data_IF_839978085358
#
_entry.id   IF_839978085358
#
_cell.length_a   1.000
_cell.length_b   1.000
_cell.length_c   1.000
_cell.angle_alpha   90.00
_cell.angle_beta   90.00
_cell.angle_gamma   90.00
#
_symmetry.space_group_name_H-M   'P 1'
#
loop_
_entity.id
_entity.type
_entity.pdbx_description
1 polymer ?
#
# COMPACT_ATOMS: atom_id res chain seq x y z
N UNK A 1 37.20 -60.95 -5.28
CA UNK A 1 38.11 -60.68 -4.05
C UNK A 1 37.93 -58.80 -3.94
N UNK A 2 37.50 -58.54 -2.48
CA UNK A 2 37.85 -57.52 -1.94
C UNK A 2 37.77 -56.04 -2.26
N UNK A 3 36.55 -55.37 -1.72
CA UNK A 3 35.81 -53.61 -1.80
C UNK A 3 36.67 -53.08 -1.26
N UNK A 4 36.78 -51.94 -1.83
CA UNK A 4 36.80 -50.71 -0.82
C UNK A 4 36.08 -49.53 -1.18
N UNK A 5 35.59 -48.92 -0.72
CA UNK A 5 34.62 -47.76 -0.85
C UNK A 5 35.79 -46.43 -0.01
N UNK A 6 35.60 -45.28 -0.76
CA UNK A 6 36.01 -44.08 0.02
C UNK A 6 35.28 -43.34 -0.53
N UNK A 7 34.19 -42.11 0.10
CA UNK A 7 33.89 -41.21 0.30
C UNK A 7 34.82 -39.82 0.00
N UNK A 8 34.70 -39.05 -0.19
CA UNK A 8 34.94 -37.27 -0.27
C UNK A 8 35.01 -36.65 -1.30
N UNK A 9 34.02 -35.14 -0.53
CA UNK A 9 34.06 -34.13 0.46
C UNK A 9 33.10 -33.74 -0.06
N UNK A 10 32.21 -33.25 1.15
CA UNK A 10 31.27 -32.05 1.26
C UNK A 10 32.69 -30.87 1.65
N UNK A 11 32.46 -30.44 0.24
CA UNK A 11 32.93 -28.41 0.75
C UNK A 11 31.62 -27.67 1.71
N UNK A 12 32.38 -27.70 3.00
CA UNK A 12 31.55 -27.40 4.15
C UNK A 12 32.11 -25.57 4.05
N UNK A 13 31.50 -24.56 2.91
CA UNK A 13 32.14 -23.70 3.06
C UNK A 13 31.49 -22.86 3.98
N UNK A 14 32.23 -22.73 5.32
CA UNK A 14 32.14 -21.93 6.52
C UNK A 14 32.66 -20.28 6.03
N UNK A 15 31.64 -19.40 5.80
CA UNK A 15 31.43 -18.32 5.57
C UNK A 15 31.86 -17.94 7.06
N UNK A 16 32.62 -17.50 7.86
CA UNK A 16 33.30 -17.04 8.69
C UNK A 16 33.32 -16.02 8.29
N UNK A 17 33.20 -14.69 8.04
CA UNK A 17 33.29 -12.99 7.26
C UNK A 17 32.13 -12.23 8.07
N UNK A 18 31.31 -12.55 9.34
CA UNK A 18 30.81 -11.34 9.83
C UNK A 18 31.69 -10.52 11.01
N UNK A 19 32.34 -9.59 10.04
CA UNK A 19 32.41 -8.43 10.29
C UNK A 19 31.46 -7.83 11.44
N UNK A 20 31.18 -7.83 12.54
CA UNK A 20 30.30 -7.50 13.48
C UNK A 20 30.29 -5.58 13.56
N UNK A 21 29.73 -4.92 12.38
CA UNK A 21 29.92 -3.14 12.75
C UNK A 21 28.42 -3.47 13.52
N UNK A 22 28.55 -3.00 14.48
CA UNK A 22 27.85 -2.30 15.78
C UNK A 22 27.21 -0.90 15.17
N UNK A 23 26.10 -1.52 14.45
CA UNK A 23 24.89 0.02 14.28
C UNK A 23 23.82 -0.46 15.59
N UNK A 24 24.19 0.08 16.22
CA UNK A 24 23.00 0.23 17.37
C UNK A 24 22.59 -1.22 18.38
N UNK A 25 22.43 -1.29 19.37
CA UNK A 25 21.52 -2.34 20.05
C UNK A 25 19.94 -1.92 20.24
N UNK A 26 19.18 -2.47 19.48
CA UNK A 26 17.92 -2.49 19.02
C UNK A 26 17.30 -2.44 20.74
N UNK A 27 16.60 -1.05 20.68
CA UNK A 27 15.59 -1.17 21.62
C UNK A 27 14.21 -1.59 21.43
N UNK A 28 13.72 -3.00 22.72
CA UNK A 28 12.37 -2.99 22.52
C UNK A 28 12.09 -2.02 24.24
N UNK A 29 10.75 -1.36 23.73
CA UNK A 29 10.02 -0.97 25.18
C UNK A 29 8.42 -1.00 25.14
N UNK A 30 8.54 -1.27 26.48
CA UNK A 30 7.22 -1.51 27.11
C UNK A 30 5.89 0.06 26.13
N UNK A 31 4.98 -0.45 26.20
CA UNK A 31 4.10 0.14 25.27
C UNK A 31 3.00 0.63 26.91
N UNK A 32 3.10 1.92 27.38
CA UNK A 32 2.45 2.45 28.18
C UNK A 32 0.68 3.20 28.19
N UNK A 33 1.22 3.65 26.58
CA UNK A 33 0.07 4.61 25.72
C UNK A 33 -0.88 3.79 25.33
N UNK A 34 -2.51 4.51 24.86
CA UNK A 34 -3.41 3.77 24.40
C UNK A 34 -2.96 4.21 22.65
N UNK A 35 -2.74 3.56 21.73
CA UNK A 35 -2.79 4.46 19.90
C UNK A 35 -3.90 5.42 20.45
N UNK A 36 -3.85 6.62 19.77
CA UNK A 36 -4.79 7.31 19.15
C UNK A 36 -4.98 7.62 17.61
N UNK A 37 -5.79 7.86 17.09
CA UNK A 37 -5.74 8.27 15.52
C UNK A 37 -4.79 9.78 15.12
N UNK A 38 -4.54 9.20 14.66
CA UNK A 38 -3.68 10.60 14.11
C UNK A 38 -3.78 11.39 12.97
N UNK A 39 -4.48 10.50 12.17
CA UNK A 39 -5.12 11.66 10.43
C UNK A 39 -5.24 10.43 9.67
N UNK A 40 -5.35 10.81 8.61
CA UNK A 40 -5.37 10.42 6.80
C UNK A 40 -4.26 11.04 6.20
N UNK A 41 -3.52 10.80 5.75
CA UNK A 41 -2.36 11.27 4.95
C UNK A 41 -3.12 10.74 2.97
N UNK A 42 -2.93 11.57 2.30
CA UNK A 42 -2.90 11.01 1.01
C UNK A 42 -1.92 12.16 0.14
N UNK A 43 -1.33 11.14 -0.38
CA UNK A 43 -0.06 11.64 -1.41
C UNK A 43 -0.17 13.16 -1.97
N UNK A 44 -1.15 13.48 -2.83
CA UNK A 44 -1.77 14.66 -3.14
C UNK A 44 -1.96 15.86 -2.24
N UNK A 45 -2.36 15.94 -1.04
CA UNK A 45 -2.54 16.45 -0.11
C UNK A 45 -1.98 16.60 1.40
N UNK A 46 -1.19 15.89 1.50
CA UNK A 46 -0.47 15.29 3.17
C UNK A 46 -1.40 14.89 3.85
N UNK A 47 -1.30 14.61 5.28
CA UNK A 47 -2.02 14.59 6.47
C UNK A 47 -2.71 15.37 7.05
N UNK A 48 -3.86 15.15 7.12
CA UNK A 48 -5.21 15.66 7.22
C UNK A 48 -5.64 14.79 8.66
N UNK A 49 -5.26 15.61 10.24
CA UNK A 49 -5.92 15.65 11.50
C UNK A 49 -7.07 15.73 11.28
N UNK A 50 -8.31 14.65 11.33
CA UNK A 50 -9.34 14.77 11.47
C UNK A 50 -10.23 13.40 12.23
N UNK A 51 -10.92 13.31 13.14
CA UNK A 51 -11.33 12.40 13.72
C UNK A 51 -12.97 11.97 12.74
N UNK A 52 -13.14 12.61 11.25
CA UNK A 52 -14.48 12.41 10.46
C UNK A 52 -13.83 12.31 9.17
N UNK A 53 -12.81 12.09 8.64
CA UNK A 53 -12.61 11.95 7.25
C UNK A 53 -13.07 10.06 7.10
N UNK A 54 -14.25 9.68 5.97
CA UNK A 54 -14.22 8.23 6.01
C UNK A 54 -12.90 8.33 5.32
N UNK A 55 -12.09 7.34 5.56
CA UNK A 55 -11.01 6.65 4.83
C UNK A 55 -11.43 5.73 3.55
N UNK A 56 -11.37 6.18 2.08
CA UNK A 56 -11.95 5.75 0.93
C UNK A 56 -10.86 4.85 0.42
N UNK A 57 -10.27 4.26 0.97
CA UNK A 57 -9.48 2.97 0.35
C UNK A 57 -10.14 2.19 0.24
N UNK A 58 -10.14 1.08 -0.43
CA UNK A 58 -10.78 -0.48 -0.85
C UNK A 58 -11.80 -0.72 -0.04
N UNK A 59 -12.68 -1.50 0.20
CA UNK A 59 -13.57 -2.22 1.59
C UNK A 59 -12.60 -3.31 1.36
N UNK A 60 -11.80 -4.26 1.12
CA UNK A 60 -11.09 -4.88 1.47
C UNK A 60 -9.47 -5.31 2.30
N UNK A 61 -9.65 -5.92 3.22
CA UNK A 61 -8.39 -5.93 4.10
C UNK A 61 -7.46 -7.38 3.38
N UNK A 62 -6.73 -7.12 2.73
CA UNK A 62 -5.75 -8.25 1.84
C UNK A 62 -4.17 -8.18 2.85
N UNK A 63 -3.76 -7.84 3.73
CA UNK A 63 -3.11 -8.21 4.99
C UNK A 63 -3.34 -7.05 6.13
N UNK A 64 -3.35 -8.11 6.91
CA UNK A 64 -3.58 -7.70 8.25
C UNK A 64 -2.70 -8.13 9.59
N UNK A 65 -1.66 -7.18 9.95
CA UNK A 65 -0.74 -7.83 11.36
C UNK A 65 -1.12 -7.06 12.47
N UNK A 66 -2.27 -6.85 12.72
CA UNK A 66 -2.75 -6.04 14.08
C UNK A 66 -2.70 -6.80 15.15
N UNK A 67 -2.24 -7.37 15.53
CA UNK A 67 -2.55 -8.59 16.98
C UNK A 67 -1.59 -7.72 17.33
N UNK A 68 -1.49 -6.47 18.29
CA UNK A 68 -0.82 -5.47 18.47
C UNK A 68 0.02 -6.37 20.25
N UNK A 69 1.26 -6.32 19.98
CA UNK A 69 2.14 -6.44 21.31
C UNK A 69 1.99 -5.66 22.05
N UNK A 70 2.24 -5.83 23.72
CA UNK A 70 2.04 -4.35 24.44
C UNK A 70 3.58 -3.98 24.63
N UNK A 71 4.48 -3.98 23.11
CA UNK A 71 5.57 -3.16 23.00
C UNK A 71 5.92 -2.25 21.56
N UNK A 72 7.04 -1.46 21.65
CA UNK A 72 7.25 -1.08 19.99
C UNK A 72 8.49 -0.97 20.42
N UNK A 73 9.48 -0.92 19.23
CA UNK A 73 10.85 -0.71 18.85
C UNK A 73 11.24 0.72 18.18
N UNK A 74 12.50 1.02 18.51
CA UNK A 74 13.16 2.20 17.58
C UNK A 74 14.17 1.74 16.85
N UNK A 75 14.41 1.81 15.33
CA UNK A 75 15.15 1.89 14.58
C UNK A 75 16.51 2.57 14.74
N UNK A 76 17.93 2.06 14.92
CA UNK A 76 18.97 2.53 15.10
C UNK A 76 19.17 4.07 13.98
N UNK A 77 20.10 4.92 14.28
CA UNK A 77 20.37 5.65 13.59
C UNK A 77 20.39 5.42 11.92
N UNK A 78 19.94 5.92 11.03
CA UNK A 78 20.07 5.61 9.46
C UNK A 78 19.66 3.82 8.97
N UNK A 79 18.88 3.70 9.46
CA UNK A 79 17.94 2.03 9.00
C UNK A 79 16.94 1.97 8.73
N UNK A 80 16.75 1.03 7.77
CA UNK A 80 15.44 0.70 7.49
C UNK A 80 15.45 -0.33 7.97
N UNK A 81 13.84 -1.17 8.57
CA UNK A 81 13.69 -2.12 9.07
C UNK A 81 12.78 -2.53 8.42
N UNK A 82 12.69 -3.79 7.15
CA UNK A 82 11.84 -4.47 6.58
C UNK A 82 11.54 -5.52 6.95
N UNK A 83 10.00 -5.55 7.18
CA UNK A 83 9.27 -6.83 7.66
C UNK A 83 8.33 -7.20 6.22
N UNK A 84 7.61 -8.71 6.75
CA UNK A 84 7.25 -8.96 5.93
C UNK A 84 5.75 -9.54 5.78
N UNK A 85 5.44 -9.94 4.47
CA UNK A 85 4.07 -10.97 4.19
C UNK A 85 4.00 -11.21 2.99
N UNK A 86 2.26 -11.97 3.47
CA UNK A 86 2.01 -12.55 1.96
C UNK A 86 0.89 -12.04 1.64
N UNK A 87 0.74 -11.41 0.25
CA UNK A 87 -0.68 -11.33 -0.26
C UNK A 87 -1.50 -12.53 -1.32
N UNK A 88 -2.23 -12.71 -1.12
CA UNK A 88 -3.02 -13.75 -1.71
C UNK A 88 -3.47 -13.45 -2.97
N UNK A 89 -3.26 -13.72 -4.27
CA UNK A 89 -4.04 -13.81 -5.61
C UNK A 89 -5.48 -13.61 -5.81
N UNK A 90 -6.07 -13.09 -5.22
CA UNK A 90 -7.30 -12.31 -5.22
C UNK A 90 -7.94 -12.22 -6.27
N UNK A 91 -7.65 -11.87 -7.19
CA UNK A 91 -8.05 -11.20 -8.84
C UNK A 91 -7.94 -12.55 -9.59
N UNK A 92 -6.69 -13.69 -9.39
CA UNK A 92 -6.49 -14.51 -10.83
C UNK A 92 -5.59 -13.90 -11.42
N UNK A 93 -4.69 -12.57 -11.19
CA UNK A 93 -4.21 -11.78 -12.29
C UNK A 93 -2.46 -11.75 -11.92
N UNK A 94 -2.17 -12.86 -10.84
CA UNK A 94 -1.17 -12.87 -10.07
C UNK A 94 -0.25 -11.03 -10.11
N UNK A 95 -1.36 -10.07 -9.67
CA UNK A 95 -1.20 -8.97 -9.22
C UNK A 95 -2.08 -8.54 -7.86
N UNK A 96 -2.18 -8.19 -7.16
CA UNK A 96 -2.84 -7.18 -6.41
C UNK A 96 -2.33 -5.67 -6.13
N UNK A 97 -3.25 -4.63 -5.77
CA UNK A 97 -2.99 -3.30 -5.64
C UNK A 97 -3.47 -2.96 -3.97
N UNK A 98 -2.76 -2.78 -3.34
CA UNK A 98 -2.58 -1.60 -2.06
C UNK A 98 -3.04 -0.20 -2.16
N UNK A 99 -4.10 -0.36 -2.33
CA UNK A 99 -5.00 0.83 -2.42
C UNK A 99 -4.90 1.94 -1.07
N UNK A 100 -4.82 1.16 0.03
CA UNK A 100 -4.71 2.18 1.41
C UNK A 100 -3.40 1.30 2.42
N UNK A 101 -3.17 1.84 3.28
CA UNK A 101 -2.47 1.41 4.25
C UNK A 101 -3.12 2.08 5.99
N UNK A 102 -3.31 1.15 7.24
CA UNK A 102 -3.21 1.68 8.15
C UNK A 102 -1.72 0.85 8.75
N UNK A 103 -0.93 2.02 9.52
CA UNK A 103 0.44 1.33 10.31
C UNK A 103 0.20 2.31 11.53
N UNK A 104 0.57 1.79 12.70
CA UNK A 104 0.52 2.01 14.19
C UNK A 104 2.34 2.04 14.63
N UNK A 105 2.68 3.09 15.34
CA UNK A 105 4.01 3.91 15.49
C UNK A 105 3.56 4.53 16.82
N UNK A 106 4.85 4.56 17.89
CA UNK A 106 5.25 5.56 19.13
C UNK A 106 6.56 6.02 18.91
N UNK A 107 5.99 7.28 19.90
CA UNK A 107 7.40 7.96 19.58
C UNK A 107 7.26 8.09 21.33
N UNK A 108 8.70 9.17 21.77
CA UNK A 108 8.98 9.62 22.84
C UNK A 108 9.85 11.16 22.12
N UNK A 109 9.70 11.24 21.63
CA UNK A 109 10.05 12.37 20.88
C UNK A 109 8.41 13.87 20.80
N UNK A 110 8.95 14.44 21.43
CA UNK A 110 8.26 15.51 21.02
C UNK A 110 9.07 16.32 19.56
N UNK A 111 8.01 16.80 19.14
CA UNK A 111 7.98 17.44 17.89
C UNK A 111 6.93 18.77 17.22
N UNK A 112 7.47 19.91 17.60
CA UNK A 112 7.09 21.10 16.84
C UNK A 112 6.50 21.10 15.61
N UNK A 113 7.82 20.27 14.93
CA UNK A 113 7.41 20.91 13.50
C UNK A 113 6.85 19.02 12.78
N UNK A 114 6.29 18.26 13.55
CA UNK A 114 5.76 16.88 13.31
C UNK A 114 6.60 16.04 12.74
N UNK A 115 6.55 14.84 12.94
CA UNK A 115 7.39 13.72 13.22
C UNK A 115 7.36 13.53 11.64
N UNK A 116 8.57 12.71 10.44
CA UNK A 116 8.27 12.71 9.41
C UNK A 116 9.04 10.88 9.74
N UNK A 117 8.06 10.29 8.19
CA UNK A 117 8.49 8.84 7.84
C UNK A 117 8.38 8.49 6.34
N UNK A 118 9.02 7.56 6.03
CA UNK A 118 9.06 7.18 4.60
C UNK A 118 8.36 6.03 4.58
N UNK A 119 7.44 5.45 4.29
CA UNK A 119 7.19 4.25 3.69
C UNK A 119 7.26 3.45 2.45
N UNK A 120 8.27 2.80 2.65
CA UNK A 120 8.61 1.52 1.64
C UNK A 120 7.44 0.50 1.60
N UNK A 121 7.67 -0.08 0.34
CA UNK A 121 7.17 -1.23 -0.12
C UNK A 121 7.62 -1.87 -1.27
N UNK A 122 8.51 -3.24 -1.35
CA UNK A 122 8.64 -4.12 -1.60
C UNK A 122 7.63 -5.39 -2.72
N UNK A 123 7.35 -5.23 -3.72
CA UNK A 123 7.44 -6.35 -4.71
C UNK A 123 7.67 -7.51 -4.03
N UNK A 124 8.93 -7.98 -3.69
CA UNK A 124 9.37 -9.74 -3.29
C UNK A 124 10.62 -8.86 -2.34
N UNK A 125 10.95 -9.62 -1.19
CA UNK A 125 11.59 -9.92 -0.11
C UNK A 125 12.36 -11.30 -0.03
N UNK A 126 12.96 -11.65 0.60
CA UNK A 126 13.68 -13.01 0.96
C UNK A 126 13.60 -12.87 2.34
N UNK A 127 12.90 -13.89 3.15
CA UNK A 127 13.26 -14.29 5.02
C UNK A 127 14.41 -14.27 5.24
N UNK A 128 15.47 -13.11 6.06
CA UNK A 128 16.35 -12.60 6.58
C UNK A 128 17.62 -12.50 5.66
N UNK A 129 17.11 -12.19 4.12
CA UNK A 129 18.08 -11.68 3.16
C UNK A 129 17.27 -9.98 2.81
N UNK A 130 16.31 -9.80 3.02
CA UNK A 130 15.29 -8.95 2.57
C UNK A 130 14.97 -8.44 0.75
N UNK A 131 15.30 -7.92 0.38
CA UNK A 131 14.37 -7.26 -1.19
C UNK A 131 15.82 -7.27 -1.82
N UNK A 132 15.89 -7.94 -3.13
CA UNK A 132 17.10 -7.76 -3.99
C UNK A 132 17.29 -6.36 -4.54
N UNK A 133 16.79 -5.77 -4.70
CA UNK A 133 16.12 -4.47 -5.04
C UNK A 133 16.86 -3.04 -4.50
N UNK A 134 17.10 -3.86 -2.88
CA UNK A 134 17.26 -2.66 -1.78
C UNK A 134 18.51 -1.63 -2.38
N UNK A 135 18.30 -0.14 -2.22
CA UNK A 135 17.28 0.85 -1.89
C UNK A 135 16.20 0.96 -2.58
N UNK A 136 15.85 0.42 -4.11
CA UNK A 136 14.74 0.62 -5.09
C UNK A 136 13.35 0.07 -4.27
N UNK A 137 12.37 0.73 -3.75
CA UNK A 137 11.43 -0.28 -3.28
C UNK A 137 10.79 0.15 -4.24
N UNK A 138 9.49 -0.40 -4.64
CA UNK A 138 8.77 -0.31 -6.06
C UNK A 138 7.58 0.57 -5.28
N UNK A 139 7.31 0.88 -4.51
CA UNK A 139 6.29 2.05 -3.96
C UNK A 139 6.87 2.89 -2.46
N UNK A 140 6.92 4.24 -2.83
CA UNK A 140 7.53 5.13 -1.62
C UNK A 140 6.53 6.38 -1.20
N UNK A 141 6.10 6.69 -0.10
CA UNK A 141 5.35 7.75 -0.03
C UNK A 141 6.13 8.32 1.60
N UNK A 142 6.55 9.26 1.16
CA UNK A 142 6.79 10.37 2.33
C UNK A 142 5.94 11.09 3.10
N UNK A 143 5.72 10.77 4.75
CA UNK A 143 4.69 11.22 5.44
C UNK A 143 5.28 12.01 6.23
N UNK A 144 4.54 12.92 6.62
CA UNK A 144 5.39 14.55 7.25
C UNK A 144 4.05 15.32 8.04
N UNK A 145 4.33 15.68 9.05
CA UNK A 145 3.29 16.36 10.29
C UNK A 145 2.47 15.53 10.95
N UNK A 146 3.05 13.95 11.15
CA UNK A 146 2.71 13.05 11.90
C UNK A 146 2.82 13.65 13.69
N UNK A 147 1.80 13.32 14.22
CA UNK A 147 1.93 13.34 15.78
C UNK A 147 2.93 13.15 16.75
N UNK A 148 4.35 13.38 17.92
CA UNK A 148 4.83 13.07 18.22
C UNK A 148 4.62 12.74 19.82
N UNK A 149 5.32 12.24 21.16
CA UNK A 149 5.11 12.72 22.24
C UNK A 149 4.97 14.19 22.57
N UNK A 150 4.68 13.91 23.89
CA UNK A 150 4.30 14.94 24.82
C UNK A 150 5.32 15.82 25.91
N UNK A 151 6.41 16.56 25.59
CA UNK A 151 7.51 16.68 26.90
C UNK A 151 7.88 15.08 27.16
N UNK A 152 8.60 14.51 26.25
CA UNK A 152 9.21 13.24 26.26
C UNK A 152 8.16 12.11 26.60
N UNK A 153 7.19 12.49 26.97
CA UNK A 153 6.03 11.26 27.62
C UNK A 153 5.79 10.69 25.81
N UNK A 154 5.85 9.04 26.25
CA UNK A 154 5.03 8.34 24.80
C UNK A 154 4.26 8.48 24.38
N UNK A 155 3.60 8.38 23.24
CA UNK A 155 2.45 8.33 22.56
C UNK A 155 2.62 7.70 21.33
N UNK A 156 1.36 6.72 21.25
CA UNK A 156 1.37 5.54 19.98
C UNK A 156 0.24 6.29 19.44
N UNK A 157 0.07 6.05 17.89
CA UNK A 157 -0.80 6.71 16.90
C UNK A 157 -0.96 5.73 15.69
N UNK A 158 -1.95 5.67 15.06
CA UNK A 158 -2.32 5.09 14.62
C UNK A 158 -2.48 5.99 12.98
N UNK A 159 -1.75 6.29 12.03
CA UNK A 159 -2.00 6.31 10.44
C UNK A 159 -2.74 5.85 9.05
N UNK A 160 -3.53 6.19 8.93
CA UNK A 160 -4.54 5.81 7.71
C UNK A 160 -3.43 6.17 6.46
N UNK A 161 -2.97 6.22 5.36
CA UNK A 161 -2.67 6.29 4.30
C UNK A 161 -3.80 5.54 3.00
N UNK A 162 -4.35 6.57 2.42
CA UNK A 162 -5.12 6.41 1.48
C UNK A 162 -4.35 6.70 0.09
N UNK A 163 -4.32 5.50 -0.49
CA UNK A 163 -3.49 5.71 -2.16
C UNK A 163 -4.38 6.11 -3.08
N UNK A 164 -5.67 6.09 -3.02
CA UNK A 164 -6.55 6.20 -4.56
C UNK A 164 -5.41 7.55 -5.65
N UNK A 165 -4.96 6.43 -6.68
CA UNK A 165 -4.53 7.56 -7.84
C UNK A 165 -2.84 7.43 -7.82
N UNK A 166 -2.70 6.37 -6.59
CA UNK A 166 -1.69 6.68 -6.13
C UNK A 166 -0.97 5.03 -5.87
N UNK A 167 -1.53 4.24 -5.98
CA UNK A 167 -1.54 2.68 -5.83
C UNK A 167 -0.46 1.67 -5.50
N UNK A 168 -0.21 1.11 -5.34
CA UNK A 168 0.84 0.07 -4.83
C UNK A 168 0.69 -1.28 -5.48
N UNK A 169 1.22 -1.76 -6.79
CA UNK A 169 1.12 -2.85 -7.47
C UNK A 169 1.91 -3.73 -6.63
N UNK A 170 1.78 -5.02 -6.30
CA UNK A 170 2.35 -6.05 -5.69
C UNK A 170 2.51 -7.42 -6.66
N UNK A 171 3.02 -8.12 -7.13
CA UNK A 171 2.61 -8.94 -7.95
C UNK A 171 2.67 -10.40 -6.60
N UNK A 172 1.89 -11.19 -6.95
CA UNK A 172 1.05 -12.25 -6.20
C UNK A 172 1.38 -13.33 -6.90
N UNK A 173 1.37 -14.57 -5.73
CA UNK A 173 1.50 -15.66 -6.52
C UNK A 173 0.12 -16.78 -6.11
N UNK A 174 -0.24 -17.40 -6.89
CA UNK A 174 -1.61 -18.73 -6.82
C UNK A 174 -1.72 -19.32 -5.54
N UNK A 175 -0.24 -19.59 -5.31
CA UNK A 175 0.23 -20.67 -4.06
C UNK A 175 0.17 -19.97 -2.69
N UNK A 176 0.44 -18.28 -3.03
CA UNK A 176 0.43 -17.45 -1.29
C UNK A 176 1.84 -17.86 -0.98
N UNK A 177 2.95 -18.21 -1.38
CA UNK A 177 3.97 -17.83 -1.06
C UNK A 177 5.20 -16.98 -1.14
N UNK A 178 4.60 -15.87 -2.35
CA UNK A 178 5.65 -14.72 -2.32
C UNK A 178 5.54 -13.47 -1.17
N UNK A 179 6.66 -13.37 -0.96
CA UNK A 179 7.07 -12.53 0.42
C UNK A 179 7.14 -11.01 -0.31
N UNK A 180 6.02 -9.93 0.17
CA UNK A 180 6.49 -8.66 -0.35
C UNK A 180 6.94 -7.97 1.15
N UNK A 181 7.74 -7.32 0.99
CA UNK A 181 8.85 -6.17 2.08
C UNK A 181 8.18 -4.98 2.71
N UNK A 182 7.44 -4.65 3.49
CA UNK A 182 7.38 -3.19 3.81
C UNK A 182 8.02 -2.03 5.03
N UNK A 183 8.12 -1.36 5.25
CA UNK A 183 9.22 -0.52 5.86
C UNK A 183 8.50 0.54 6.52
N UNK A 184 9.30 1.52 7.61
CA UNK A 184 8.76 3.06 8.01
C UNK A 184 10.42 3.17 8.33
N UNK A 185 11.04 4.12 7.61
CA UNK A 185 12.45 5.25 7.77
C UNK A 185 11.59 6.15 8.47
N UNK A 186 12.28 6.25 10.02
CA UNK A 186 11.70 6.96 10.47
C UNK A 186 13.05 8.42 10.70
N UNK A 187 12.60 9.74 10.39
CA UNK A 187 13.39 11.16 10.55
C UNK A 187 14.55 10.99 11.95
N UNK A 188 14.11 10.45 13.10
CA UNK A 188 14.03 10.33 14.00
C UNK A 188 14.53 9.37 15.02
N UNK A 189 15.31 9.74 16.28
CA UNK A 189 15.80 8.51 17.05
C UNK A 189 14.96 7.86 18.16
N UNK A 190 13.65 8.72 18.42
CA UNK A 190 13.01 8.07 19.28
C UNK A 190 11.57 7.35 18.82
N UNK A 191 10.99 7.46 18.05
CA UNK A 191 9.99 6.75 17.16
C UNK A 191 10.41 5.46 16.37
N UNK A 192 9.39 4.93 15.97
CA UNK A 192 9.34 3.67 15.72
C UNK A 192 7.67 2.43 15.13
N UNK A 193 8.23 1.77 14.90
CA UNK A 193 6.96 0.34 14.67
C UNK A 193 6.29 0.12 16.05
N UNK A 194 4.95 0.48 16.33
CA UNK A 194 4.93 -0.75 17.23
C UNK A 194 4.50 -2.57 16.49
N UNK A 195 5.17 -2.97 17.73
CA UNK A 195 5.38 -4.39 17.49
C UNK A 195 4.29 -4.86 17.73
N UNK A 196 3.98 -6.09 16.42
CA UNK A 196 2.87 -6.91 16.46
C UNK A 196 3.13 -8.45 16.00
N UNK A 197 1.91 -9.14 16.52
CA UNK A 197 2.13 -10.78 15.51
C UNK A 197 0.80 -10.65 15.18
N UNK A 198 0.58 -11.77 13.93
CA UNK A 198 -0.58 -12.04 13.27
C UNK A 198 0.11 -11.74 11.42
N UNK A 199 -0.82 -11.42 10.51
CA UNK A 199 -0.21 -11.01 9.46
C UNK A 199 -0.27 -12.38 8.73
N UNK A 200 -0.74 -13.33 7.27
CA UNK A 200 -0.35 -13.71 6.75
C UNK A 200 1.33 -13.31 6.09
N UNK A 201 2.50 -14.68 6.55
CA UNK A 201 3.46 -14.83 6.06
C UNK A 201 4.41 -13.60 6.71
N UNK A 202 4.31 -13.23 7.91
CA UNK A 202 4.85 -12.29 8.66
C UNK A 202 6.04 -13.45 9.28
N UNK A 203 7.12 -13.06 10.06
CA UNK A 203 8.46 -14.09 10.57
C UNK A 203 7.99 -13.42 11.76
N UNK A 204 8.17 -13.74 13.29
CA UNK A 204 9.06 -13.46 14.28
C UNK A 204 10.44 -13.11 13.90
N UNK A 205 10.49 -11.93 12.79
CA UNK A 205 11.62 -11.61 12.54
C UNK A 205 11.86 -10.47 11.45
N UNK A 206 12.64 -9.64 11.51
CA UNK A 206 12.45 -8.49 10.34
C UNK A 206 14.49 -8.38 10.05
N UNK A 207 14.23 -7.90 8.85
CA UNK A 207 15.28 -7.65 7.97
C UNK A 207 15.88 -5.78 8.15
N UNK A 208 17.13 -5.83 8.66
CA UNK A 208 17.34 -4.27 8.71
C UNK A 208 18.37 -3.90 7.41
N UNK A 209 18.76 -2.96 7.18
CA UNK A 209 19.55 -2.15 6.11
C UNK A 209 20.33 -0.79 6.96
N UNK A 210 21.66 -0.29 6.41
CA UNK A 210 22.07 0.78 6.59
C UNK A 210 21.80 2.17 5.41
N UNK A 211 20.66 2.62 5.99
CA UNK A 211 20.32 3.34 4.56
C UNK A 211 21.33 3.88 3.74
N UNK A 212 22.46 4.63 4.77
CA UNK A 212 23.66 5.42 3.99
C UNK A 212 24.49 4.58 3.24
N UNK A 213 24.32 2.94 3.25
CA UNK A 213 25.39 2.59 2.24
C UNK A 213 25.04 2.77 1.12
N UNK A 214 25.63 2.13 -0.38
CA UNK A 214 25.58 2.21 -1.22
C UNK A 214 24.81 1.21 -2.44
N UNK A 215 24.99 0.09 -1.83
CA UNK A 215 24.29 -1.18 -2.44
C UNK A 215 23.56 -1.75 -1.23
N UNK A 216 22.58 -2.70 -1.32
CA UNK A 216 22.32 -4.09 -0.63
C UNK A 216 23.12 -4.73 0.14
N UNK A 217 24.30 -5.59 -0.57
CA UNK A 217 25.14 -6.10 0.23
C UNK A 217 26.06 -5.59 0.65
N UNK A 218 26.08 -4.38 0.96
CA UNK A 218 26.92 -3.77 1.71
C UNK A 218 26.00 -2.94 3.13
N UNK A 219 24.50 -2.76 2.75
CA UNK A 219 23.67 -2.47 3.57
C UNK A 219 23.18 -2.95 4.30
N UNK A 220 22.93 -4.67 3.90
CA UNK A 220 22.62 -5.62 4.91
C UNK A 220 23.18 -6.03 6.15
N UNK A 221 22.42 -5.23 7.27
CA UNK A 221 23.09 -5.51 8.83
C UNK A 221 22.22 -6.78 9.31
N UNK A 222 21.99 -7.37 9.01
CA UNK A 222 21.14 -8.70 9.34
C UNK A 222 19.53 -9.23 9.29
N UNK A 223 19.34 -10.02 10.33
CA UNK A 223 18.26 -10.75 10.27
C UNK A 223 17.86 -10.58 11.72
N UNK A 224 16.72 -10.06 12.48
CA UNK A 224 17.00 -9.68 13.61
C UNK A 224 15.21 -10.60 14.46
N UNK A 225 15.29 -11.20 15.34
CA UNK A 225 13.61 -11.48 16.43
C UNK A 225 14.58 -11.38 17.63
N UNK A 226 13.67 -10.85 18.71
CA UNK A 226 13.67 -10.75 20.17
C UNK A 226 13.74 -11.78 20.97
N UNK A 227 13.77 -12.85 20.64
CA UNK A 227 13.81 -14.66 20.96
C UNK A 227 12.63 -14.92 21.25
N UNK A 228 11.27 -14.45 20.66
CA UNK A 228 9.91 -14.80 20.91
C UNK A 228 9.54 -13.88 21.05
N UNK A 229 9.18 -13.60 22.03
CA UNK A 229 8.33 -11.95 22.54
C UNK A 229 9.12 -10.93 23.02
N UNK A 230 8.60 -9.64 22.51
CA UNK A 230 7.58 -9.40 21.61
C UNK A 230 7.74 -10.17 20.22
N UNK A 231 6.82 -10.44 19.65
CA UNK A 231 7.01 -10.73 18.34
C UNK A 231 8.09 -9.41 17.22
N UNK A 232 8.69 -10.18 16.52
CA UNK A 232 9.11 -8.79 15.23
C UNK A 232 8.40 -8.83 14.35
N UNK A 233 7.43 -8.50 14.65
CA UNK A 233 6.82 -7.99 13.02
C UNK A 233 6.35 -6.46 13.26
N UNK A 234 5.29 -5.80 12.59
CA UNK A 234 4.99 -4.24 12.43
C UNK A 234 3.86 -4.23 12.35
N UNK A 235 3.07 -3.81 13.10
CA UNK A 235 1.43 -3.12 13.47
C UNK A 235 0.96 -2.50 11.75
N UNK A 236 1.00 -3.09 11.30
CA UNK A 236 0.32 -2.88 9.56
C UNK A 236 -0.87 -3.73 9.47
N UNK A 237 -1.57 -3.04 8.20
CA UNK A 237 -2.61 -3.55 7.41
C UNK A 237 -2.77 -2.82 6.24
N UNK A 238 -2.74 -3.69 5.15
CA UNK A 238 -2.91 -3.24 3.86
C UNK A 238 -4.97 -3.30 3.49
N UNK A 239 -5.05 -2.20 2.85
CA UNK A 239 -6.24 -2.36 1.60
C UNK A 239 -6.09 -2.44 0.78
N UNK A 240 -7.10 -3.16 -0.14
CA UNK A 240 -7.54 -2.89 -1.70
C UNK A 240 -8.92 -2.93 -2.07
N UNK A 241 -8.93 -2.47 -3.31
CA UNK A 241 -9.82 -2.85 -4.40
C UNK A 241 -10.87 -4.05 -3.68
N UNK A 242 -12.35 -3.85 -4.10
CA UNK A 242 -12.69 -4.89 -4.40
C UNK A 242 -12.83 -6.10 -4.86
N UNK A 243 -12.82 -7.48 -4.89
CA UNK A 243 -12.49 -8.56 -5.39
C UNK A 243 -12.31 -8.69 -7.08
N UNK A 244 -11.30 -9.27 -7.87
CA UNK A 244 -11.28 -8.48 -9.45
C UNK A 244 -11.26 -7.07 -10.05
N UNK A 245 -11.48 -6.39 -9.37
CA UNK A 245 -11.17 -4.70 -9.29
C UNK A 245 -9.82 -4.18 -8.92
N UNK A 246 -9.33 -3.26 -10.15
CA UNK A 246 -7.73 -3.06 -9.97
C UNK A 246 -8.38 -1.59 -10.60
N UNK A 247 -7.60 -0.51 -9.95
CA UNK A 247 -7.49 1.28 -10.19
C UNK A 247 -6.45 1.10 -11.40
N UNK A 248 -6.76 1.77 -12.18
CA UNK A 248 -6.13 2.07 -13.98
C UNK A 248 -5.88 3.52 -13.96
N UNK A 249 -4.55 3.44 -13.92
CA UNK A 249 -4.29 5.28 -13.88
C UNK A 249 -3.59 5.29 -15.40
N UNK A 250 -3.20 6.39 -15.78
CA UNK A 250 -2.29 7.02 -16.96
C UNK A 250 -0.97 6.80 -16.86
N UNK A 251 -0.22 5.84 -17.98
CA UNK A 251 0.86 5.73 -18.01
C UNK A 251 1.93 6.92 -17.29
N UNK A 252 1.39 8.35 -17.96
CA UNK A 252 2.48 9.62 -17.17
C UNK A 252 2.02 9.56 -16.05
N UNK A 253 1.39 9.02 -15.07
CA UNK A 253 0.88 9.83 -13.82
C UNK A 253 -0.72 10.53 -13.67
N UNK A 254 -1.25 10.42 -12.78
CA UNK A 254 -2.45 11.57 -12.74
C UNK A 254 -2.09 12.99 -13.03
N UNK A 255 -3.29 13.64 -13.47
CA UNK A 255 -3.27 14.79 -13.80
C UNK A 255 -3.56 15.73 -13.10
N UNK A 256 -3.62 16.99 -12.72
CA UNK A 256 -4.42 17.80 -11.66
C UNK A 256 -5.75 18.09 -11.65
N UNK A 257 -6.68 17.57 -13.14
CA UNK A 257 -7.62 17.20 -13.41
C UNK A 257 -8.20 16.25 -12.79
N UNK A 258 -7.45 14.97 -12.79
CA UNK A 258 -7.81 13.46 -12.56
C UNK A 258 -7.96 13.46 -10.83
N UNK A 259 -8.95 14.31 -10.68
CA UNK A 259 -9.16 14.77 -9.34
C UNK A 259 -10.34 14.11 -8.64
N UNK A 260 -11.20 13.03 -9.48
CA UNK A 260 -12.26 12.24 -9.06
C UNK A 260 -11.72 10.89 -8.58
N UNK A 261 -12.59 10.57 -6.87
CA UNK A 261 -12.54 9.20 -6.35
C UNK A 261 -13.79 8.59 -7.12
N UNK A 262 -13.23 7.18 -7.51
CA UNK A 262 -14.14 5.95 -8.46
C UNK A 262 -13.80 4.83 -7.65
N UNK A 263 -15.02 4.37 -6.97
CA UNK A 263 -14.75 3.21 -6.09
C UNK A 263 -16.15 2.17 -5.89
N UNK A 264 -15.82 0.81 -5.94
CA UNK A 264 -16.93 -0.45 -5.74
C UNK A 264 -16.83 -0.69 -4.61
N UNK A 265 -18.10 -1.36 -3.57
CA UNK A 265 -17.97 -1.83 -2.72
C UNK A 265 -17.99 -3.58 -2.59
N UNK A 266 -18.18 -3.78 -3.99
CA UNK A 266 -18.20 -5.26 -4.49
C UNK A 266 -17.73 -5.89 -5.48
N UNK A 267 -17.59 -6.85 -6.10
CA UNK A 267 -17.06 -7.29 -7.31
C UNK A 267 -17.77 -6.93 -8.31
N UNK A 268 -17.94 -6.63 -9.78
CA UNK A 268 -18.51 -6.43 -10.63
C UNK A 268 -18.97 -7.69 -11.81
N UNK A 269 -19.65 -8.33 -11.09
CA UNK A 269 -19.75 -9.85 -11.67
C UNK A 269 -21.12 -9.61 -12.72
N UNK A 270 -21.35 -10.78 -13.61
CA UNK A 270 -22.21 -10.34 -14.94
C UNK A 270 -24.02 -10.16 -14.29
N UNK A 271 -24.85 -9.29 -14.31
CA UNK A 271 -25.91 -9.56 -13.83
C UNK A 271 -25.70 -8.97 -12.32
N UNK A 272 -25.00 -8.94 -11.40
CA UNK A 272 -24.77 -8.47 -10.48
C UNK A 272 -25.52 -6.65 -10.35
N UNK A 273 -25.75 -6.43 -9.13
CA UNK A 273 -26.37 -4.95 -9.05
C UNK A 273 -25.38 -4.77 -8.65
N UNK A 274 -24.05 -3.13 -9.17
CA UNK A 274 -23.00 -2.86 -8.48
C UNK A 274 -23.16 -1.20 -7.76
N UNK A 275 -22.88 -0.72 -6.96
CA UNK A 275 -22.77 0.53 -6.23
C UNK A 275 -21.07 0.93 -6.78
N UNK A 276 -21.14 1.91 -7.76
CA UNK A 276 -19.95 2.80 -8.33
C UNK A 276 -20.32 4.42 -7.41
N UNK A 277 -19.32 4.41 -6.86
CA UNK A 277 -19.50 5.77 -6.06
C UNK A 277 -18.33 6.83 -6.18
N UNK A 278 -18.98 7.72 -6.85
CA UNK A 278 -17.72 9.01 -7.41
C UNK A 278 -17.71 9.97 -6.39
N UNK A 279 -16.42 10.30 -5.48
CA UNK A 279 -16.42 12.02 -4.65
C UNK A 279 -15.36 12.62 -5.73
N UNK A 280 -15.65 13.90 -4.86
CA UNK A 280 -14.44 14.70 -5.55
C UNK A 280 -13.07 14.74 -4.61
N UNK A 281 -12.52 15.05 -5.06
CA UNK A 281 -11.16 15.04 -4.41
C UNK A 281 -11.26 15.63 -2.96
N UNK A 282 -10.24 15.60 -2.41
CA UNK A 282 -9.94 14.62 -1.05
C UNK A 282 -10.93 13.98 -0.23
N UNK A 283 -12.40 14.69 -0.13
CA UNK A 283 -13.41 14.90 1.00
C UNK A 283 -14.79 15.10 0.44
N UNK A 284 -14.64 15.39 -0.29
CA UNK A 284 -16.25 15.74 -0.76
C UNK A 284 -17.50 15.01 -1.06
N UNK A 285 -18.28 15.52 -0.73
CA UNK A 285 -19.80 14.96 -0.63
C UNK A 285 -20.13 14.49 -2.18
N UNK A 286 -21.43 13.63 -2.28
CA UNK A 286 -22.01 13.21 -3.88
C UNK A 286 -21.73 13.97 -4.64
N UNK A 287 -21.21 13.93 -5.65
CA UNK A 287 -20.97 14.40 -6.93
C UNK A 287 -21.86 14.56 -7.72
N UNK A 288 -22.54 15.51 -8.54
CA UNK A 288 -22.99 15.53 -9.82
C UNK A 288 -22.36 14.89 -11.26
N UNK A 289 -21.78 13.39 -11.35
CA UNK A 289 -20.67 12.82 -12.40
C UNK A 289 -21.78 11.84 -13.44
N UNK A 290 -21.11 11.93 -14.63
CA UNK A 290 -21.38 10.80 -15.31
C UNK A 290 -20.41 9.84 -15.27
N UNK A 291 -20.95 8.13 -14.86
CA UNK A 291 -20.32 7.09 -15.29
C UNK A 291 -20.21 6.79 -16.47
N UNK A 292 -19.54 5.71 -16.78
CA UNK A 292 -19.42 5.02 -18.66
C UNK A 292 -18.59 3.55 -18.43
N UNK A 293 -19.22 3.25 -19.01
CA UNK A 293 -17.80 2.02 -18.87
C UNK A 293 -17.54 1.27 -20.42
N UNK A 294 -16.61 0.61 -20.79
CA UNK A 294 -16.43 0.12 -22.16
C UNK A 294 -15.61 -1.08 -21.60
N UNK A 295 -15.15 -1.79 -23.04
CA UNK A 295 -14.67 -2.96 -23.23
C UNK A 295 -13.31 -2.85 -23.80
N UNK A 296 -12.83 -1.52 -23.76
CA UNK A 296 -11.47 -1.30 -24.09
C UNK A 296 -11.03 0.08 -23.69
N UNK A 297 -9.64 -0.22 -23.24
CA UNK A 297 -9.07 0.71 -22.22
C UNK A 297 -8.19 1.77 -23.16
N UNK A 298 -8.28 3.01 -23.16
CA UNK A 298 -7.48 3.68 -23.85
C UNK A 298 -6.43 4.76 -22.66
N UNK A 299 -5.30 5.84 -23.40
CA UNK A 299 -5.07 6.82 -22.20
C UNK A 299 -4.60 8.03 -23.26
N UNK A 300 -5.99 8.92 -23.14
CA UNK A 300 -5.90 10.29 -23.72
C UNK A 300 -5.73 11.22 -22.87
N UNK A 301 -4.84 12.07 -23.01
CA UNK A 301 -4.50 13.45 -22.79
C UNK A 301 -5.71 14.21 -23.36
N UNK A 302 -6.88 15.19 -22.44
CA UNK A 302 -7.71 15.95 -22.65
C UNK A 302 -7.05 17.68 -22.51
N UNK A 303 -5.86 17.72 -22.44
CA UNK A 303 -5.63 19.45 -22.64
C UNK A 303 -5.49 19.62 -23.81
N UNK A 304 -5.16 19.30 -25.00
CA UNK A 304 -5.47 20.04 -26.29
C UNK A 304 -7.08 19.98 -26.36
N UNK A 305 -7.92 19.22 -26.53
CA UNK A 305 -9.36 19.23 -26.48
C UNK A 305 -9.83 20.17 -25.57
N UNK A 306 -9.89 19.72 -24.73
CA UNK A 306 -10.85 20.26 -23.42
C UNK A 306 -10.01 21.27 -22.53
N UNK A 307 -8.69 21.29 -22.69
CA UNK A 307 -8.06 22.64 -21.74
C UNK A 307 -7.86 22.31 -20.19
N UNK A 308 -8.16 20.83 -19.67
CA UNK A 308 -7.65 20.23 -18.66
C UNK A 308 -6.97 19.51 -18.80
N UNK A 309 -6.12 19.12 -17.59
CA UNK A 309 -5.09 18.66 -17.40
C UNK A 309 -5.24 17.04 -16.79
N UNK A 310 -6.27 16.55 -17.85
CA UNK A 310 -6.44 14.89 -17.46
C UNK A 310 -6.43 13.86 -18.41
N UNK A 311 -7.07 12.53 -17.98
CA UNK A 311 -7.02 11.47 -18.69
C UNK A 311 -8.04 10.79 -19.12
N UNK A 312 -8.34 10.63 -20.24
CA UNK A 312 -9.70 9.14 -20.32
C UNK A 312 -8.95 7.92 -20.60
N UNK A 313 -9.13 7.44 -19.91
CA UNK A 313 -9.05 6.03 -19.50
C UNK A 313 -9.80 4.61 -19.98
N UNK A 314 -11.51 5.22 -19.75
CA UNK A 314 -12.48 3.99 -20.19
C UNK A 314 -12.57 4.30 -21.87
N UNK A 315 -12.76 3.58 -22.86
CA UNK A 315 -12.63 4.37 -24.44
C UNK A 315 -14.28 5.25 -24.80
N UNK A 316 -14.30 5.92 -24.41
CA UNK A 316 -15.73 6.61 -24.42
C UNK A 316 -16.13 6.60 -25.46
N UNK A 317 -15.50 6.22 -26.58
CA UNK A 317 -16.26 6.35 -28.32
C UNK A 317 -16.76 4.87 -28.70
N UNK A 318 -16.51 3.39 -27.65
CA UNK A 318 -16.42 2.20 -27.45
C UNK A 318 -17.44 2.40 -25.73
N UNK A 319 -17.89 3.19 -25.45
CA UNK A 319 -18.61 2.73 -24.34
C UNK A 319 -20.04 2.31 -24.64
N UNK A 320 -20.18 0.78 -23.58
CA UNK A 320 -21.55 0.35 -23.69
C UNK A 320 -22.60 0.57 -23.03
N UNK A 321 -22.34 1.58 -21.97
CA UNK A 321 -23.28 2.01 -21.02
C UNK A 321 -22.59 3.10 -20.27
N UNK A 322 -23.43 4.26 -19.82
CA UNK A 322 -23.72 5.07 -19.47
C UNK A 322 -25.01 5.62 -18.25
N UNK A 323 -23.96 6.20 -17.21
CA UNK A 323 -24.93 6.52 -16.02
C UNK A 323 -25.09 8.21 -15.99
N UNK A 324 -25.61 8.37 -15.42
CA UNK A 324 -25.64 10.10 -14.88
C UNK A 324 -26.53 10.16 -13.36
N UNK A 325 -25.31 10.56 -12.77
CA UNK A 325 -26.12 11.06 -11.09
C UNK A 325 -25.61 12.30 -10.46
N UNK A 326 -26.89 12.66 -10.09
CA UNK A 326 -26.85 14.16 -9.05
C UNK A 326 -26.06 13.94 -8.44
N UNK A 327 -25.62 12.87 -7.06
CA UNK A 327 -25.31 11.95 -5.84
C UNK A 327 -23.61 11.44 -6.18
N UNK A 328 -23.48 11.40 -7.29
CA UNK A 328 -22.34 10.30 -7.45
C UNK A 328 -21.87 8.92 -6.88
N UNK A 329 -23.53 8.83 -6.56
CA UNK A 329 -23.47 6.77 -6.40
C UNK A 329 -24.22 6.71 -7.78
N UNK A 330 -23.88 5.63 -8.25
CA UNK A 330 -24.52 5.27 -9.39
C UNK A 330 -24.76 3.38 -9.45
N UNK A 331 -25.92 3.31 -8.79
CA UNK A 331 -26.58 1.94 -8.96
C UNK A 331 -26.77 1.26 -11.06
N UNK A 332 -26.26 0.07 -10.97
CA UNK A 332 -26.37 -0.71 -11.84
C UNK A 332 -25.95 -1.98 -12.10
N UNK A 333 -26.70 -2.41 -13.13
CA UNK A 333 -26.44 -3.98 -13.09
C UNK A 333 -25.40 -4.13 -14.44
N UNK A 334 -24.12 -5.40 -13.85
CA UNK A 334 -23.71 -5.31 -15.20
C UNK A 334 -24.45 -6.50 -16.55
N UNK A 335 -24.31 -5.93 -17.49
CA UNK A 335 -25.22 -6.30 -18.40
C UNK A 335 -24.52 -7.78 -18.87
N UNK A 336 -25.82 -8.88 -19.31
CA UNK A 336 -24.98 -10.34 -19.55
C UNK A 336 -24.12 -9.75 -20.96
N UNK A 337 -24.29 -8.62 -21.92
CA UNK A 337 -23.29 -8.70 -23.18
C UNK A 337 -21.87 -8.25 -22.22
N UNK A 338 -21.53 -7.82 -21.21
CA UNK A 338 -20.30 -7.93 -21.09
C UNK A 338 -19.46 -9.08 -21.11
N UNK A 339 -19.83 -10.57 -20.57
CA UNK A 339 -19.17 -11.68 -21.09
C UNK A 339 -18.32 -12.17 -20.37
N UNK A 340 -18.37 -13.22 -19.84
CA UNK A 340 -17.53 -13.28 -18.97
C UNK A 340 -15.89 -14.02 -19.31
N UNK A 341 -14.98 -13.75 -18.80
CA UNK A 341 -13.14 -14.20 -18.82
C UNK A 341 -12.65 -12.43 -19.80
N UNK A 342 -13.91 -11.02 -19.42
CA UNK A 342 -12.97 -9.88 -20.05
C UNK A 342 -13.05 -8.82 -19.13
N UNK A 343 -12.14 -8.36 -19.09
CA UNK A 343 -12.08 -6.81 -18.59
C UNK A 343 -12.53 -5.91 -18.83
N UNK A 344 -13.57 -4.71 -18.10
CA UNK A 344 -14.53 -4.08 -18.42
C UNK A 344 -13.86 -2.74 -17.27
N UNK A 345 -13.75 -1.94 -18.23
CA UNK A 345 -13.06 -0.53 -17.57
C UNK A 345 -14.20 0.86 -17.57
N UNK A 346 -14.82 1.46 -16.07
CA UNK A 346 -15.43 2.09 -15.91
C UNK A 346 -14.53 3.28 -15.40
N UNK A 347 -15.20 4.22 -16.05
CA UNK A 347 -14.84 6.37 -15.09
C UNK A 347 -15.56 7.06 -15.43
N UNK A 348 -15.42 7.68 -14.44
CA UNK A 348 -16.28 9.14 -13.94
C UNK A 348 -15.75 10.14 -14.51
N UNK A 349 -17.02 11.50 -14.68
CA UNK A 349 -16.18 12.59 -14.66
C UNK A 349 -17.55 13.39 -14.10
N UNK A 350 -17.37 14.61 -14.14
CA UNK A 350 -18.32 16.21 -13.97
C UNK A 350 -17.93 17.00 -14.89
N UNK A 351 -19.12 18.01 -14.73
CA UNK A 351 -18.44 18.86 -15.90
C UNK A 351 -20.10 19.44 -16.40
N UNK A 352 -20.04 20.48 -17.30
CA UNK A 352 -21.03 21.20 -17.58
C UNK A 352 -21.44 21.52 -19.18
N UNK A 353 -22.54 21.47 -19.59
CA UNK A 353 -22.50 21.52 -21.23
C UNK A 353 -21.52 20.50 -21.72
N UNK A 354 -21.57 19.08 -21.61
CA UNK A 354 -21.31 18.31 -22.16
C UNK A 354 -19.55 18.21 -22.09
N UNK A 355 -18.75 19.06 -21.70
CA UNK A 355 -17.49 18.72 -21.63
C UNK A 355 -17.24 18.26 -20.06
N UNK A 356 -15.93 17.80 -19.61
CA UNK A 356 -15.53 17.23 -18.55
C UNK A 356 -14.89 18.67 -17.55
N UNK A 357 -15.06 18.91 -16.73
CA UNK A 357 -14.06 19.67 -15.93
C UNK A 357 -13.24 18.79 -14.89
N UNK A 358 -13.60 17.71 -14.14
CA UNK A 358 -13.02 16.53 -14.07
C UNK A 358 -13.06 15.10 -14.50
N UNK A 359 -11.79 14.66 -13.59
CA UNK A 359 -12.00 12.85 -14.05
C UNK A 359 -11.34 11.99 -13.44
N UNK A 360 -12.14 10.49 -12.97
CA UNK A 360 -11.60 9.63 -12.11
C UNK A 360 -10.56 9.06 -12.76
N UNK A 361 -9.46 8.77 -12.21
CA UNK A 361 -9.09 7.01 -12.36
C UNK A 361 -9.72 5.80 -13.11
N UNK A 362 -9.35 5.41 -13.61
CA UNK A 362 -10.36 4.23 -14.15
C UNK A 362 -10.46 3.24 -12.63
N UNK A 363 -11.69 2.35 -12.79
CA UNK A 363 -11.42 1.09 -12.92
C UNK A 363 -11.08 -0.27 -13.78
N UNK A 364 -10.74 -1.44 -13.72
CA UNK A 364 -10.76 -2.29 -14.43
C UNK A 364 -11.67 -3.45 -14.13
N UNK A 365 -12.15 -3.86 -14.20
CA UNK A 365 -12.95 -4.95 -13.66
C UNK A 365 -12.82 -6.31 -14.31
N UNK A 366 -12.11 -7.52 -13.79
CA UNK A 366 -12.34 -8.68 -14.89
C UNK A 366 -13.89 -9.66 -14.03
N UNK A 367 -14.37 -9.97 -15.50
CA UNK A 367 -15.73 -10.33 -15.21
C UNK A 367 -15.69 -12.46 -15.14
N UNK A 368 -16.40 -12.75 -14.57
CA UNK A 368 -16.19 -14.18 -14.78
C UNK A 368 -17.70 -14.98 -15.60
#
# INVERSE_FOLDING_TARGET
MFRNILTGAAALALITGATAQQKQQMTVNKVTATPQFAGQYHPSTGLVQSNGSTAKFGPESIYNNNVLTGYYSIPGADQEWIDEGVLVDRNSTSTDQINGMNFTYCSADSNPNGIATIVTIYDETVRCAGPAVWPAADCAYGVAGLPGGNNGNLACWIVTLELTGFECNLATDASGNKLFGFANIWDNSNTGPWLSNGGLGNDNSFVWFDTLANNANNAFLGCYWFGGAPHAGFATEFYGNAVETTSFSSAGGPGADDSLILGTDVSAQVGSTVNFTVLSGPFGSAVASTLWASASAVDVDLSGSFGIDAHMLANYNSRRFTSVSATGTHTLTVPAGAGGGKTWYTQAATGAGGAPTAMSNGLAHFIF
#
